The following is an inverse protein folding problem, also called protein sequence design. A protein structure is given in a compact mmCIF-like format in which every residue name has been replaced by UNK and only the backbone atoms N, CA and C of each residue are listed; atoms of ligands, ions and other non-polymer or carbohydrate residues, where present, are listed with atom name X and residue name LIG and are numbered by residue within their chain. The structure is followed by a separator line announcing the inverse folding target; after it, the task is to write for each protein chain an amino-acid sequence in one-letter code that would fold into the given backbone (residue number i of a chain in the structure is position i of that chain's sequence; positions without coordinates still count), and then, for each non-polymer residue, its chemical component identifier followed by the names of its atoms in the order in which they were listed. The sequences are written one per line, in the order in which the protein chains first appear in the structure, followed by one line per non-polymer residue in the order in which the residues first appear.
data_IF_022065693500
#
_entry.id   IF_022065693500
#
_cell.length_a   1.000
_cell.length_b   1.000
_cell.length_c   1.000
_cell.angle_alpha   90.00
_cell.angle_beta   90.00
_cell.angle_gamma   90.00
#
_symmetry.space_group_name_H-M   'P 1'
#
loop_
_entity.id
_entity.type
_entity.pdbx_description
1 polymer ?
#
# COMPACT_ATOMS: atom_id res chain seq x y z
N UNK A 1 39.71 54.65 -28.57
CA UNK A 1 39.82 53.10 -28.90
C UNK A 1 38.85 52.64 -27.28
N UNK A 2 37.96 52.13 -27.44
CA UNK A 2 36.78 52.16 -26.65
C UNK A 2 36.49 50.51 -26.52
N UNK A 3 37.13 49.87 -24.89
CA UNK A 3 36.66 48.42 -24.99
C UNK A 3 35.58 48.00 -24.41
N UNK A 4 34.73 47.53 -25.03
CA UNK A 4 33.76 46.63 -24.66
C UNK A 4 33.85 46.10 -23.45
N UNK A 5 33.86 45.79 -22.00
CA UNK A 5 33.84 44.77 -21.18
C UNK A 5 32.18 44.16 -20.93
N UNK A 6 32.64 42.62 -21.90
CA UNK A 6 31.27 41.92 -21.66
C UNK A 6 31.18 41.11 -20.04
N UNK A 7 29.84 41.56 -19.66
CA UNK A 7 29.34 40.70 -18.45
C UNK A 7 28.77 39.93 -18.64
N UNK A 8 28.77 38.76 -18.44
CA UNK A 8 28.28 37.29 -18.26
C UNK A 8 27.34 37.18 -17.25
N UNK A 9 26.10 36.68 -17.85
CA UNK A 9 25.28 36.63 -16.29
C UNK A 9 25.42 35.77 -15.53
N UNK A 10 25.26 36.05 -14.37
CA UNK A 10 25.36 35.34 -13.17
C UNK A 10 24.15 34.15 -12.91
N UNK A 11 24.88 32.73 -13.32
CA UNK A 11 23.50 31.49 -13.09
C UNK A 11 22.80 31.67 -12.10
N UNK A 12 21.04 31.26 -12.22
CA UNK A 12 20.48 31.14 -11.21
C UNK A 12 21.11 30.28 -10.06
N UNK A 13 20.51 30.95 -8.58
CA UNK A 13 21.18 30.03 -7.81
C UNK A 13 19.56 29.06 -6.87
N UNK A 14 19.78 27.84 -7.49
CA UNK A 14 18.84 26.97 -7.27
C UNK A 14 18.53 27.41 -5.78
N UNK A 15 17.13 27.69 -4.90
CA UNK A 15 16.81 27.79 -3.90
C UNK A 15 16.94 26.24 -3.77
N UNK A 16 17.51 25.05 -3.27
CA UNK A 16 16.96 24.33 -2.16
C UNK A 16 15.92 24.53 -1.31
N UNK A 17 15.06 24.60 -1.51
CA UNK A 17 13.81 24.19 -0.19
C UNK A 17 13.81 23.52 0.86
N UNK A 18 14.64 23.11 1.43
CA UNK A 18 14.87 22.16 2.09
C UNK A 18 13.53 22.10 3.34
N UNK A 19 12.55 21.46 3.08
CA UNK A 19 11.26 20.87 3.83
C UNK A 19 12.34 19.64 4.78
N UNK A 20 12.12 20.11 6.14
CA UNK A 20 12.32 19.08 7.08
C UNK A 20 10.83 18.15 6.95
N UNK A 21 11.15 17.06 5.97
CA UNK A 21 10.00 16.03 6.23
C UNK A 21 9.84 15.49 7.35
N UNK A 22 9.10 15.82 8.09
CA UNK A 22 8.68 15.25 9.76
C UNK A 22 8.43 14.05 8.87
N UNK A 23 8.98 12.70 9.55
CA UNK A 23 8.60 11.39 9.06
C UNK A 23 7.20 10.53 8.93
N UNK A 24 6.56 10.66 8.20
CA UNK A 24 5.06 10.09 7.98
C UNK A 24 4.62 8.80 9.66
N UNK A 25 4.01 8.62 9.91
CA UNK A 25 4.42 7.99 11.19
C UNK A 25 2.86 7.00 10.59
N UNK A 26 3.53 5.89 10.54
CA UNK A 26 2.33 4.52 9.64
C UNK A 26 2.35 3.68 10.87
N UNK A 27 0.84 3.35 10.86
CA UNK A 27 0.64 2.35 11.65
C UNK A 27 0.83 1.26 10.66
N UNK A 28 1.62 0.20 11.16
CA UNK A 28 1.38 -0.92 11.00
C UNK A 28 0.68 -2.37 11.50
N UNK A 29 -0.66 -2.54 11.20
CA UNK A 29 -1.26 -3.97 12.01
C UNK A 29 -0.94 -5.03 11.23
N UNK A 30 0.46 -5.89 11.85
CA UNK A 30 0.85 -7.17 12.26
C UNK A 30 0.04 -8.33 12.02
N UNK A 31 -0.92 -9.24 10.87
CA UNK A 31 -1.73 -10.48 10.93
C UNK A 31 -0.77 -11.20 11.47
N UNK A 32 0.28 -11.27 12.13
CA UNK A 32 1.08 -12.57 12.02
C UNK A 32 1.92 -12.72 10.96
N UNK A 33 2.53 -12.02 10.00
CA UNK A 33 3.01 -12.58 8.44
C UNK A 33 4.18 -12.77 8.72
N UNK A 34 4.81 -13.54 8.06
CA UNK A 34 6.30 -13.94 8.33
C UNK A 34 7.47 -12.95 7.83
N UNK A 35 6.74 -11.92 7.04
CA UNK A 35 7.52 -10.83 5.99
C UNK A 35 6.89 -9.93 6.60
N UNK A 36 6.60 -8.98 7.17
CA UNK A 36 5.73 -7.81 8.05
C UNK A 36 7.15 -7.47 8.29
N UNK A 37 8.50 -7.24 8.41
CA UNK A 37 9.54 -6.75 8.63
C UNK A 37 10.07 -6.22 7.52
N UNK A 38 9.69 -6.69 6.39
CA UNK A 38 10.46 -6.61 5.18
C UNK A 38 9.68 -5.10 4.79
N UNK A 39 8.34 -4.70 4.99
CA UNK A 39 7.06 -3.94 4.33
C UNK A 39 7.99 -2.63 5.92
N UNK A 40 8.00 -3.05 7.43
CA UNK A 40 8.52 -2.26 7.89
C UNK A 40 9.98 -1.44 7.59
N UNK A 41 10.48 -2.32 7.42
CA UNK A 41 12.09 -2.11 6.81
C UNK A 41 11.99 -0.88 5.44
N UNK A 42 11.16 -1.60 4.47
CA UNK A 42 11.02 -0.41 3.19
C UNK A 42 10.33 0.80 3.88
N UNK A 43 9.47 0.64 4.64
CA UNK A 43 8.99 2.25 4.75
C UNK A 43 10.41 2.97 5.72
N UNK A 44 10.66 2.39 7.01
CA UNK A 44 11.76 3.05 7.17
C UNK A 44 13.19 3.36 6.17
N UNK A 45 13.34 3.05 5.33
CA UNK A 45 14.03 3.23 4.15
C UNK A 45 13.49 4.34 3.14
N UNK A 46 12.13 4.41 3.23
CA UNK A 46 11.49 5.69 2.44
C UNK A 46 11.64 6.58 3.55
N UNK A 47 11.73 6.86 5.01
CA UNK A 47 11.65 7.80 5.67
C UNK A 47 10.50 8.09 6.69
N UNK A 48 9.87 6.72 6.47
CA UNK A 48 8.38 6.71 7.37
C UNK A 48 8.92 6.32 9.09
N UNK A 49 7.94 6.07 9.97
CA UNK A 49 7.81 6.22 11.28
C UNK A 49 7.42 4.83 11.44
N UNK A 50 7.48 3.76 11.38
CA UNK A 50 6.58 2.53 11.09
C UNK A 50 6.49 2.28 12.92
N UNK A 51 5.36 2.36 13.05
CA UNK A 51 4.45 2.12 14.59
C UNK A 51 3.77 0.45 14.55
N UNK A 52 4.26 -0.14 14.67
CA UNK A 52 3.86 -2.12 14.34
C UNK A 52 3.11 -2.44 15.53
N UNK A 53 1.82 -2.98 15.52
CA UNK A 53 0.90 -3.53 16.27
C UNK A 53 0.20 -4.56 15.84
N UNK A 54 0.33 -5.95 16.78
CA UNK A 54 -0.33 -6.98 15.90
C UNK A 54 -1.90 -6.69 16.51
N UNK A 55 -2.76 -7.14 15.51
CA UNK A 55 -3.80 -7.76 15.17
C UNK A 55 -4.92 -7.74 16.27
N UNK A 56 -4.42 -7.98 17.48
CA UNK A 56 -4.77 -8.42 18.90
C UNK A 56 -4.08 -7.86 19.41
N UNK A 57 -3.21 -7.07 19.56
CA UNK A 57 -2.34 -6.65 20.83
C UNK A 57 -2.88 -4.33 20.85
N UNK A 58 -3.66 -4.39 20.18
CA UNK A 58 -4.22 -2.86 20.14
C UNK A 58 -5.87 -2.93 19.67
N UNK A 59 -6.43 -1.74 19.84
CA UNK A 59 -7.85 -1.62 19.86
C UNK A 59 -8.01 -0.46 18.61
N UNK A 60 -9.06 -0.50 18.37
CA UNK A 60 -9.26 1.35 17.13
C UNK A 60 -8.62 2.41 18.00
N UNK A 61 -9.67 2.70 19.30
CA UNK A 61 -9.20 3.58 20.28
C UNK A 61 -7.81 4.06 20.38
N UNK A 62 -6.88 2.96 21.14
CA UNK A 62 -5.89 3.13 21.12
C UNK A 62 -4.94 3.20 19.62
N UNK A 63 -5.13 3.03 18.71
CA UNK A 63 -4.89 3.35 17.24
C UNK A 63 -4.96 4.95 17.14
N UNK A 64 -6.02 5.35 17.26
CA UNK A 64 -6.52 6.76 17.53
C UNK A 64 -5.50 7.69 17.86
N UNK A 65 -5.61 7.27 19.63
CA UNK A 65 -4.52 7.77 20.14
C UNK A 65 -3.01 7.98 19.77
N UNK A 66 -2.55 6.85 18.87
CA UNK A 66 -1.43 6.74 18.42
C UNK A 66 -0.89 8.65 17.51
N UNK A 67 -2.44 8.59 16.69
CA UNK A 67 -2.51 9.97 16.12
C UNK A 67 -1.53 9.60 14.40
N UNK A 68 -1.56 8.45 13.93
CA UNK A 68 -0.83 7.71 12.71
C UNK A 68 -1.04 8.88 11.35
N UNK A 69 -0.33 9.02 10.48
CA UNK A 69 -0.47 9.51 9.49
C UNK A 69 -1.10 8.56 8.22
N UNK A 70 -0.82 7.77 8.22
CA UNK A 70 -1.58 6.49 7.60
C UNK A 70 -1.65 5.09 7.98
N UNK A 71 -2.63 4.38 7.89
CA UNK A 71 -2.62 3.04 7.97
C UNK A 71 -1.68 2.06 6.87
N UNK A 72 -1.19 1.01 6.85
CA UNK A 72 -0.80 -0.18 6.57
C UNK A 72 -0.98 -1.19 7.46
N UNK A 73 -2.39 -2.14 6.56
CA UNK A 73 -2.99 -3.64 7.11
C UNK A 73 -1.80 -4.57 6.50
N UNK A 74 -1.08 -5.47 7.23
CA UNK A 74 -0.05 -6.26 6.85
C UNK A 74 -0.56 -7.47 5.84
N UNK A 75 0.17 -8.42 5.20
CA UNK A 75 -0.06 -10.15 4.87
C UNK A 75 -0.76 -10.53 5.88
N UNK A 76 -1.27 -12.15 6.30
CA UNK A 76 -1.09 -12.95 7.79
C UNK A 76 -1.79 -14.09 6.59
N UNK A 77 -1.68 -15.29 7.94
CA UNK A 77 -2.38 -16.28 7.52
C UNK A 77 -4.16 -16.30 7.61
N UNK A 78 -5.00 -17.01 7.34
CA UNK A 78 -6.55 -17.18 7.36
C UNK A 78 -6.92 -16.15 6.81
N UNK A 79 -8.60 -15.46 7.23
CA UNK A 79 -9.09 -14.87 6.23
C UNK A 79 -9.62 -13.48 7.00
N UNK A 80 -9.97 -12.63 6.54
CA UNK A 80 -10.24 -10.83 7.26
C UNK A 80 -11.00 -11.41 8.48
N UNK A 81 -12.26 -12.52 8.39
CA UNK A 81 -13.17 -12.60 9.86
C UNK A 81 -12.10 -13.01 11.12
N UNK A 82 -10.61 -13.33 10.79
CA UNK A 82 -9.84 -13.91 12.24
C UNK A 82 -9.09 -12.63 12.21
N UNK A 83 -8.98 -11.52 11.57
CA UNK A 83 -7.89 -11.04 11.16
C UNK A 83 -7.68 -9.46 12.67
N UNK A 84 -8.27 -9.70 13.49
CA UNK A 84 -8.51 -9.15 14.88
C UNK A 84 -9.26 -7.98 14.35
N UNK A 85 -8.45 -6.66 14.77
CA UNK A 85 -8.52 -5.15 14.51
C UNK A 85 -8.56 -4.87 13.49
N UNK A 86 -7.87 -5.72 12.13
CA UNK A 86 -7.66 -5.33 11.04
C UNK A 86 -9.18 -4.34 10.50
N UNK A 87 -9.78 -5.06 10.01
CA UNK A 87 -10.91 -4.80 9.19
C UNK A 87 -11.88 -3.50 9.81
N UNK A 88 -11.44 -3.47 11.58
CA UNK A 88 -12.59 -2.51 11.83
C UNK A 88 -11.14 -0.87 11.61
N UNK A 89 -10.11 -1.46 12.24
CA UNK A 89 -9.01 -0.45 11.70
C UNK A 89 -8.87 0.14 10.19
N UNK A 90 -9.17 -0.72 9.57
CA UNK A 90 -9.18 -0.37 8.55
C UNK A 90 -10.37 0.91 7.69
N UNK A 91 -11.92 0.24 8.48
CA UNK A 91 -12.97 1.41 8.73
C UNK A 91 -12.57 2.73 9.12
N UNK A 92 -11.94 2.52 10.08
CA UNK A 92 -11.77 3.53 11.15
C UNK A 92 -11.17 4.82 10.48
N UNK A 93 -10.19 4.35 9.44
CA UNK A 93 -8.45 4.89 8.85
C UNK A 93 -9.32 5.35 7.71
N UNK A 94 -10.51 4.89 7.21
CA UNK A 94 -11.31 5.30 5.91
C UNK A 94 -12.24 6.63 5.79
N UNK A 95 -11.51 7.72 5.56
CA UNK A 95 -11.92 9.57 5.48
C UNK A 95 -11.13 10.09 6.76
N UNK A 96 -9.85 9.66 7.51
CA UNK A 96 -9.17 10.06 8.09
C UNK A 96 -7.41 10.39 7.00
N UNK A 97 -7.03 8.92 7.19
CA UNK A 97 -5.97 9.09 6.78
C UNK A 97 -6.03 7.72 5.52
N UNK A 98 -4.35 7.79 4.56
CA UNK A 98 -4.12 7.05 3.56
C UNK A 98 -4.27 5.63 4.38
N UNK A 99 -5.01 4.26 3.33
CA UNK A 99 -4.63 3.25 3.61
C UNK A 99 -4.51 2.10 2.68
N UNK A 100 -3.38 1.46 3.04
CA UNK A 100 -3.14 0.58 2.00
C UNK A 100 -3.19 -1.10 3.08
N UNK A 101 -4.08 -1.71 2.43
CA UNK A 101 -3.96 -2.98 2.51
C UNK A 101 -2.96 -4.09 1.74
N UNK A 102 -2.30 -4.71 2.47
CA UNK A 102 -1.35 -5.91 1.63
C UNK A 102 -1.72 -7.48 1.81
N UNK A 103 -2.23 -7.89 0.76
CA UNK A 103 -2.58 -9.28 0.46
C UNK A 103 -3.72 -9.57 1.59
N UNK A 104 -3.71 -10.32 2.62
CA UNK A 104 -4.65 -10.41 4.08
C UNK A 104 -5.10 -8.73 4.01
N UNK A 105 -4.43 -8.24 4.07
CA UNK A 105 -5.41 -6.47 4.20
C UNK A 105 -5.69 -6.04 3.14
N UNK A 106 -5.45 -6.69 2.04
CA UNK A 106 -6.15 -6.46 0.81
C UNK A 106 -7.64 -6.67 0.78
N UNK A 107 -7.62 -8.35 1.27
CA UNK A 107 -8.67 -8.98 1.86
C UNK A 107 -9.82 -8.05 2.60
N UNK A 108 -9.09 -7.82 4.04
CA UNK A 108 -9.38 -6.80 4.56
C UNK A 108 -10.24 -5.66 4.01
N UNK A 109 -9.48 -4.68 3.44
CA UNK A 109 -10.73 -4.43 2.81
C UNK A 109 -11.75 -4.84 1.54
N UNK A 110 -11.54 -6.18 1.19
CA UNK A 110 -12.43 -6.44 -0.12
C UNK A 110 -13.53 -6.24 0.90
N UNK A 111 -13.87 -7.15 2.42
CA UNK A 111 -14.51 -7.60 3.38
C UNK A 111 -15.43 -6.63 3.99
N UNK A 112 -14.36 -5.47 4.22
CA UNK A 112 -14.72 -4.29 4.99
C UNK A 112 -16.02 -3.90 3.94
N UNK A 113 -15.97 -3.68 2.77
CA UNK A 113 -16.77 -3.12 1.97
C UNK A 113 -18.46 -4.06 1.60
N UNK A 114 -17.95 -5.24 2.16
CA UNK A 114 -19.17 -6.75 1.74
C UNK A 114 -18.48 -7.35 0.50
N UNK A 115 -17.61 -7.04 0.33
CA UNK A 115 -16.95 -8.33 -0.62
C UNK A 115 -16.71 -9.36 0.04
N UNK A 116 -16.90 -11.04 -1.02
CA UNK A 116 -16.54 -11.96 -0.56
C UNK A 116 -15.42 -12.42 -1.15
N UNK A 117 -14.46 -13.05 0.49
CA UNK A 117 -13.19 -13.73 0.11
C UNK A 117 -13.11 -15.30 -0.40
N UNK A 118 -12.47 -15.66 -0.70
CA UNK A 118 -12.64 -17.01 -1.60
C UNK A 118 -12.03 -17.57 -1.76
N UNK A 119 -11.80 -19.00 -2.11
CA UNK A 119 -10.33 -19.94 -2.45
C UNK A 119 -9.86 -19.45 -3.95
N UNK A 120 -8.33 -19.45 -4.04
CA UNK A 120 -8.06 -19.07 -5.23
C UNK A 120 -8.19 -20.08 -6.11
N UNK A 121 -8.29 -20.14 -7.38
CA UNK A 121 -8.32 -21.87 -8.68
C UNK A 121 -7.14 -22.38 -7.90
N UNK A 122 -5.89 -21.41 -8.07
CA UNK A 122 -4.56 -22.03 -8.05
C UNK A 122 -3.97 -21.35 -6.51
N UNK A 123 -3.16 -22.41 -5.61
CA UNK A 123 -2.52 -21.86 -5.08
C UNK A 123 -1.24 -21.02 -5.11
N UNK A 124 -1.01 -20.46 -4.86
CA UNK A 124 0.57 -19.16 -5.06
C UNK A 124 1.11 -19.28 -3.81
N UNK A 125 2.39 -20.24 -3.83
CA UNK A 125 3.62 -19.77 -2.66
C UNK A 125 4.99 -19.50 -3.51
N UNK A 126 5.28 -18.27 -3.07
CA UNK A 126 6.08 -17.80 -3.47
C UNK A 126 6.68 -17.21 -5.30
N UNK A 127 5.83 -17.53 -5.90
CA UNK A 127 5.40 -17.37 -7.35
C UNK A 127 5.28 -15.84 -7.85
N UNK A 128 6.05 -15.73 -9.23
CA UNK A 128 5.71 -13.96 -9.77
C UNK A 128 4.38 -14.41 -10.64
N UNK A 129 4.10 -13.13 -11.09
CA UNK A 129 2.99 -13.44 -11.54
C UNK A 129 3.05 -11.78 -12.32
N UNK A 130 2.75 -12.16 -13.93
CA UNK A 130 2.56 -10.35 -14.25
C UNK A 130 1.17 -9.60 -13.97
N UNK A 131 1.20 -8.54 -13.44
CA UNK A 131 -0.23 -7.87 -13.32
C UNK A 131 0.18 -6.60 -13.70
N UNK A 132 -0.97 -6.33 -14.70
CA UNK A 132 -1.46 -5.31 -15.33
C UNK A 132 -2.35 -4.48 -14.18
N UNK A 133 -2.34 -3.26 -14.76
CA UNK A 133 -2.99 -1.94 -13.68
C UNK A 133 -3.52 -0.42 -14.52
N UNK A 134 -4.26 0.31 -13.74
CA UNK A 134 -4.94 1.33 -14.57
C UNK A 134 -3.62 2.50 -14.26
N UNK A 135 -2.60 2.35 -13.81
CA UNK A 135 -1.24 3.07 -13.24
C UNK A 135 -1.67 4.73 -12.78
N UNK A 136 -2.41 4.61 -11.55
CA UNK A 136 -2.88 5.15 -10.98
C UNK A 136 -2.72 5.12 -9.74
N UNK A 137 -2.76 6.02 -8.38
CA UNK A 137 -2.77 6.05 -6.76
C UNK A 137 -0.98 5.29 -7.11
N UNK A 138 -1.43 4.09 -6.42
CA UNK A 138 -0.18 3.13 -5.78
C UNK A 138 0.62 2.92 -6.93
N UNK A 139 -0.01 2.64 -7.86
CA UNK A 139 0.80 2.42 -9.19
C UNK A 139 1.07 3.25 -9.80
N UNK A 140 1.15 4.84 -9.80
CA UNK A 140 1.63 5.61 -10.51
C UNK A 140 3.46 5.54 -10.80
N UNK A 141 3.05 5.37 -12.36
CA UNK A 141 4.30 5.28 -12.70
C UNK A 141 5.17 3.67 -12.52
N UNK A 142 4.73 3.17 -12.46
CA UNK A 142 5.57 1.64 -12.51
C UNK A 142 5.39 1.24 -13.51
N UNK A 143 5.58 0.16 -13.81
CA UNK A 143 5.90 -0.71 -15.09
C UNK A 143 4.48 -1.33 -15.42
N UNK A 144 4.04 -1.57 -16.51
CA UNK A 144 2.26 -2.20 -16.62
C UNK A 144 2.56 -3.30 -17.93
N UNK A 145 2.72 -4.60 -17.52
CA UNK A 145 2.37 -4.94 -16.82
C UNK A 145 3.59 -5.01 -15.92
N UNK A 146 3.44 -5.08 -14.14
CA UNK A 146 4.50 -5.22 -13.46
C UNK A 146 4.93 -7.20 -12.81
N UNK A 147 6.01 -7.39 -12.32
CA UNK A 147 5.86 -8.29 -12.22
C UNK A 147 5.98 -8.52 -10.77
N UNK A 148 5.18 -9.72 -10.21
CA UNK A 148 5.05 -9.45 -8.45
C UNK A 148 4.78 -10.91 -8.18
N UNK A 149 5.65 -11.02 -6.56
CA UNK A 149 5.54 -12.22 -6.00
C UNK A 149 3.89 -12.57 -5.59
N UNK A 150 3.20 -13.96 -5.57
CA UNK A 150 2.26 -14.17 -4.69
C UNK A 150 2.62 -15.06 -4.02
N UNK A 151 1.59 -14.92 -2.49
CA UNK A 151 1.93 -16.54 -1.42
C UNK A 151 0.19 -16.50 -1.10
N UNK A 152 -0.79 -16.35 -1.79
CA UNK A 152 -1.98 -16.58 -1.31
C UNK A 152 -2.85 -17.77 -1.94
N UNK A 153 -3.92 -18.14 -0.64
CA UNK A 153 -4.69 -19.20 -1.14
C UNK A 153 -6.09 -18.78 -1.37
N UNK A 154 -6.12 -17.32 -1.15
CA UNK A 154 -7.55 -16.83 -1.14
C UNK A 154 -7.46 -15.26 -1.64
N UNK A 155 -8.57 -15.28 -2.24
CA UNK A 155 -8.71 -14.17 -3.04
C UNK A 155 -10.03 -13.23 -3.13
N UNK A 156 -10.20 -11.99 -3.08
CA UNK A 156 -11.37 -11.41 -3.16
C UNK A 156 -11.93 -11.50 -4.43
N UNK A 157 -13.29 -12.03 -4.02
CA UNK A 157 -14.35 -12.51 -5.77
C UNK A 157 -14.63 -11.20 -6.18
N UNK A 158 -14.61 -11.14 -7.36
CA UNK A 158 -14.61 -10.26 -8.24
C UNK A 158 -16.32 -9.93 -8.68
N UNK A 159 -17.12 -10.87 -8.58
CA UNK A 159 -18.52 -10.60 -8.90
C UNK A 159 -19.12 -10.26 -7.29
N UNK A 160 -18.59 -10.53 -6.70
CA UNK A 160 -19.00 -10.26 -4.99
C UNK A 160 -18.80 -8.58 -5.10
N UNK A 161 -18.24 -7.73 -5.36
CA UNK A 161 -17.52 -6.52 -5.24
C UNK A 161 -18.65 -5.23 -5.21
N UNK A 162 -18.81 -4.52 -4.28
CA UNK A 162 -20.07 -3.40 -4.34
C UNK A 162 -19.66 -2.69 -5.33
N UNK A 163 -20.13 -1.42 -5.30
CA UNK A 163 -19.78 -0.37 -6.46
C UNK A 163 -18.85 0.66 -5.68
N UNK A 164 -19.04 0.32 -3.48
CA UNK A 164 -17.77 1.39 -3.73
C UNK A 164 -16.13 1.37 -3.98
N UNK A 165 -15.91 -0.44 -4.50
CA UNK A 165 -14.73 -0.41 -4.75
C UNK A 165 -14.09 -0.82 -6.20
N UNK A 166 -13.31 -0.33 -6.74
CA UNK A 166 -12.61 -0.37 -7.81
C UNK A 166 -11.65 -1.29 -8.11
N UNK A 167 -11.62 -2.46 -8.54
CA UNK A 167 -10.74 -2.85 -9.48
C UNK A 167 -9.32 -2.51 -9.87
N UNK A 168 -8.30 -2.41 -9.38
CA UNK A 168 -7.22 -1.44 -9.96
C UNK A 168 -6.05 -2.37 -10.98
N UNK A 169 -5.95 -3.20 -10.25
CA UNK A 169 -4.94 -4.23 -10.71
C UNK A 169 -5.56 -5.89 -11.23
N UNK A 170 -5.35 -6.70 -12.05
CA UNK A 170 -5.63 -7.90 -12.31
C UNK A 170 -4.45 -8.84 -12.67
N UNK A 171 -4.18 -9.79 -12.05
CA UNK A 171 -3.37 -10.64 -13.28
C UNK A 171 -3.72 -11.78 -14.54
N UNK A 172 -3.09 -12.22 -15.00
CA UNK A 172 -3.04 -12.59 -16.25
C UNK A 172 -4.14 -13.65 -16.38
N UNK A 173 -4.62 -14.30 -15.38
CA UNK A 173 -5.53 -15.53 -15.13
C UNK A 173 -6.99 -14.69 -14.58
N UNK A 174 -7.21 -13.12 -14.88
CA UNK A 174 -7.98 -12.62 -14.37
C UNK A 174 -8.31 -12.19 -12.92
N UNK A 175 -7.75 -12.53 -12.33
CA UNK A 175 -8.19 -12.53 -10.27
C UNK A 175 -7.71 -11.05 -10.39
N UNK A 176 -8.37 -10.74 -9.13
CA UNK A 176 -8.46 -9.17 -8.57
C UNK A 176 -7.07 -9.00 -7.62
N UNK A 177 -6.23 -8.07 -8.01
CA UNK A 177 -4.69 -7.99 -7.59
C UNK A 177 -4.39 -6.33 -7.23
N UNK A 178 -5.61 -5.72 -7.46
CA UNK A 178 -5.44 -4.49 -6.95
C UNK A 178 -6.97 -3.88 -6.53
N UNK A 179 -7.13 -2.79 -5.30
CA UNK A 179 -8.15 -2.38 -5.35
C UNK A 179 -8.42 -1.05 -4.53
N UNK A 180 -9.62 0.25 -4.74
CA UNK A 180 -9.35 0.93 -4.91
C UNK A 180 -10.83 1.72 -4.04
N UNK A 181 -10.80 2.06 -2.99
CA UNK A 181 -11.90 2.70 -3.01
C UNK A 181 -12.32 4.25 -3.33
N UNK A 182 -14.02 4.14 -4.20
CA UNK A 182 -14.17 5.27 -4.57
C UNK A 182 -13.87 7.13 -4.20
N UNK A 183 -14.43 6.96 -3.65
CA UNK A 183 -14.21 8.17 -3.17
C UNK A 183 -12.98 8.49 -1.69
N UNK A 184 -12.57 7.81 -0.97
CA UNK A 184 -11.88 7.37 0.19
C UNK A 184 -10.51 6.96 -0.45
N UNK A 185 -9.60 7.53 0.34
CA UNK A 185 -7.77 7.12 0.57
C UNK A 185 -7.76 6.05 0.87
N UNK A 186 -7.94 4.76 0.11
CA UNK A 186 -7.99 3.06 0.74
C UNK A 186 -7.72 2.56 -0.84
N UNK A 187 -6.58 2.04 -0.63
CA UNK A 187 -5.95 0.89 -1.61
C UNK A 187 -5.47 -0.24 -0.94
N UNK A 188 -5.74 -1.23 -1.77
CA UNK A 188 -4.73 -2.84 -1.23
C UNK A 188 -4.69 -3.54 -2.81
N UNK A 189 -3.52 -4.29 -2.36
CA UNK A 189 -2.66 -5.31 -3.25
C UNK A 189 -2.82 -6.74 -2.51
N UNK A 190 -3.31 -7.29 -3.75
CA UNK A 190 -3.14 -9.11 -3.26
C UNK A 190 -1.58 -9.30 -3.61
N UNK A 191 -0.77 -9.33 -3.64
CA UNK A 191 0.34 -9.78 -4.10
C UNK A 191 1.63 -9.31 -3.12
N UNK A 192 2.78 -9.02 -2.89
CA UNK A 192 3.90 -8.68 -2.33
C UNK A 192 4.65 -7.88 -2.26
N UNK A 193 4.68 -6.44 -2.42
CA UNK A 193 5.57 -5.57 -2.58
C UNK A 193 6.87 -5.51 -1.78
N UNK A 194 6.86 -6.41 -0.61
CA UNK A 194 8.02 -6.65 -0.04
C UNK A 194 8.96 -7.90 -0.32
N UNK A 195 8.33 -8.33 -1.15
CA UNK A 195 9.16 -9.88 -1.55
C UNK A 195 10.50 -9.28 -2.58
N UNK A 196 11.32 -10.15 -2.51
CA UNK A 196 12.49 -9.62 -3.05
C UNK A 196 12.59 -9.53 -4.76
N UNK A 197 11.72 -10.79 -5.24
CA UNK A 197 11.04 -10.90 -6.56
C UNK A 197 10.21 -9.66 -7.08
N UNK A 198 9.22 -9.02 -6.43
CA UNK A 198 8.38 -8.13 -6.77
C UNK A 198 9.36 -6.69 -7.48
N UNK A 199 8.88 -6.55 -8.94
CA UNK A 199 9.46 -5.39 -8.83
C UNK A 199 8.34 -4.20 -8.60
N UNK A 200 9.47 -3.10 -8.32
CA UNK A 200 8.98 -1.64 -7.93
C UNK A 200 7.77 -1.87 -6.27
N UNK A 201 8.64 -2.50 -5.53
CA UNK A 201 8.11 -2.68 -4.93
C UNK A 201 8.29 -1.44 -3.20
N UNK A 202 9.24 -0.94 -3.24
CA UNK A 202 9.31 0.60 -3.14
C UNK A 202 8.94 1.61 -3.66
N UNK A 203 8.85 2.12 -4.88
CA UNK A 203 8.09 2.74 -5.54
C UNK A 203 6.69 2.38 -5.40
N UNK A 204 6.09 1.39 -4.99
CA UNK A 204 4.76 1.20 -4.70
C UNK A 204 4.16 2.10 -3.45
N UNK A 205 5.36 1.54 -2.59
CA UNK A 205 5.29 2.11 -1.08
C UNK A 205 5.48 3.27 -1.15
N UNK A 206 6.28 4.42 -1.90
CA UNK A 206 6.58 5.31 -2.17
C UNK A 206 5.62 6.24 -2.31
N UNK A 207 4.66 5.96 -3.76
CA UNK A 207 3.15 6.45 -4.25
C UNK A 207 2.64 6.30 -2.54
N UNK A 208 2.39 5.11 -2.07
CA UNK A 208 1.59 5.60 -0.63
C UNK A 208 2.23 6.29 0.07
N UNK A 209 3.11 6.83 0.66
CA UNK A 209 3.45 7.20 1.72
C UNK A 209 3.52 9.11 0.89
N UNK A 210 3.40 9.20 -0.51
CA UNK A 210 3.33 10.28 -1.00
C UNK A 210 1.98 10.71 -0.89
N UNK A 211 0.84 10.26 -0.19
CA UNK A 211 -0.39 10.29 0.22
C UNK A 211 -0.75 10.83 1.19
N UNK A 212 0.50 10.85 2.28
CA UNK A 212 0.51 11.69 3.37
C UNK A 212 0.44 13.30 3.17
N UNK A 213 -0.20 13.45 3.48
CA UNK A 213 -0.41 15.10 3.76
C UNK A 213 0.71 16.10 4.50
#
# INVERSE_FOLDING_TARGET
MAGRIRVTPAAPVLHVATVAAVSARVLVIDNYDSFVYNLVQYLGELGAEPLVHRHDAITVDEAAELRPDALLVSPGPGRPEQAGVSTAAIRWAAGHIPVLGVCLGHQCIGAAWGGTVVRAPDVMHGKTSRISHEGDGIFAGLPNPLEATRYHSLIVDRPSLPEDLVITATSSDGLVMGLRHRSLDVEGVQFHPESILTESGHDLLANFLARVG
#
